data_IF_333472878023
#
_entry.id   IF_333472878023
#
_cell.length_a   1.000
_cell.length_b   1.000
_cell.length_c   1.000
_cell.angle_alpha   90.00
_cell.angle_beta   90.00
_cell.angle_gamma   90.00
#
_symmetry.space_group_name_H-M   'P 1'
#
loop_
_entity.id
_entity.type
_entity.pdbx_description
1 polymer ?
#
# COMPACT_ATOMS: atom_id res chain seq x y z
N UNK A 1 27.28 52.62 40.24
CA UNK A 1 25.80 51.75 40.04
C UNK A 1 26.46 51.17 39.02
N UNK A 2 26.87 50.08 38.39
CA UNK A 2 27.35 49.23 37.71
C UNK A 2 26.12 48.51 36.91
N UNK A 3 25.66 48.63 35.81
CA UNK A 3 25.08 48.16 34.63
C UNK A 3 25.39 47.25 34.51
N UNK A 4 24.68 45.80 35.29
CA UNK A 4 25.20 44.93 34.73
C UNK A 4 24.48 44.33 33.35
N UNK A 5 25.25 44.41 31.93
CA UNK A 5 24.80 43.65 30.85
C UNK A 5 24.64 42.16 31.14
N UNK A 6 23.75 41.54 31.30
CA UNK A 6 23.45 39.69 31.43
C UNK A 6 23.06 39.57 29.92
N UNK A 7 24.24 39.07 29.42
CA UNK A 7 24.27 38.25 28.29
C UNK A 7 22.82 37.67 27.96
N UNK A 8 22.18 37.98 26.94
CA UNK A 8 20.77 36.85 26.43
C UNK A 8 21.39 35.44 26.06
N UNK A 9 20.65 34.53 26.44
CA UNK A 9 21.09 32.83 26.60
C UNK A 9 20.69 32.81 24.95
N UNK A 10 21.50 32.43 24.09
CA UNK A 10 21.47 32.08 22.98
C UNK A 10 20.41 31.05 22.93
N UNK A 11 19.65 31.76 21.74
CA UNK A 11 18.36 30.21 21.66
C UNK A 11 19.07 28.77 21.67
N UNK A 12 18.71 27.98 21.88
CA UNK A 12 18.62 26.33 22.03
C UNK A 12 18.70 26.37 20.96
N UNK A 13 19.35 25.25 20.09
CA UNK A 13 19.42 24.68 18.46
C UNK A 13 17.67 24.08 18.60
N UNK A 14 17.23 25.01 17.84
CA UNK A 14 15.66 24.44 17.49
C UNK A 14 16.39 22.74 16.53
N UNK A 15 15.68 21.68 17.02
CA UNK A 15 16.13 20.88 16.47
C UNK A 15 15.62 20.74 15.00
N UNK A 16 16.32 20.73 14.15
CA UNK A 16 16.03 20.79 12.63
C UNK A 16 15.49 19.49 12.28
N UNK A 17 13.88 19.56 12.70
CA UNK A 17 13.27 18.54 12.07
C UNK A 17 13.46 17.67 10.18
N UNK A 18 14.38 16.43 10.05
CA UNK A 18 14.51 16.40 9.30
C UNK A 18 13.51 16.90 7.60
N UNK A 19 14.31 16.95 6.40
CA UNK A 19 13.50 17.27 5.53
C UNK A 19 12.10 16.30 5.16
N UNK A 20 11.33 16.64 4.75
CA UNK A 20 9.89 15.93 4.58
C UNK A 20 10.02 14.58 3.53
N UNK A 21 10.85 14.68 2.70
CA UNK A 21 10.98 13.60 1.67
C UNK A 21 12.36 12.74 2.40
N UNK A 22 13.14 13.41 3.30
CA UNK A 22 13.93 11.92 3.87
C UNK A 22 13.06 11.30 4.77
N UNK A 23 12.45 12.15 5.51
CA UNK A 23 10.97 11.56 6.05
C UNK A 23 10.53 10.06 5.88
N UNK A 24 10.20 10.55 4.54
CA UNK A 24 9.22 9.58 3.31
C UNK A 24 10.17 8.65 3.06
N UNK A 25 11.51 8.76 2.63
CA UNK A 25 12.17 7.61 2.04
C UNK A 25 12.14 7.11 3.49
N UNK A 26 12.83 7.50 4.50
CA UNK A 26 13.05 6.43 5.72
C UNK A 26 11.90 5.12 6.20
N UNK A 27 10.92 6.21 5.86
CA UNK A 27 9.72 5.69 6.15
C UNK A 27 9.59 4.28 5.45
N UNK A 28 9.64 4.54 4.00
CA UNK A 28 9.67 3.50 3.02
C UNK A 28 10.75 2.39 3.18
N UNK A 29 12.06 2.57 4.02
CA UNK A 29 13.23 1.62 4.01
C UNK A 29 12.52 1.24 5.39
N UNK A 30 12.42 1.47 5.99
CA UNK A 30 12.00 0.98 7.40
C UNK A 30 11.13 -0.29 7.15
N UNK A 31 9.97 0.10 6.48
CA UNK A 31 8.54 -0.95 6.25
C UNK A 31 9.54 -2.18 5.29
N UNK A 32 10.41 -1.57 3.98
CA UNK A 32 11.18 -2.92 3.35
C UNK A 32 11.75 -3.53 4.04
N UNK A 33 12.93 -3.05 4.88
CA UNK A 33 13.67 -4.09 6.29
C UNK A 33 12.61 -4.76 6.77
N UNK A 34 11.45 -4.86 7.38
CA UNK A 34 10.54 -5.49 8.39
C UNK A 34 9.74 -6.56 7.46
N UNK A 35 9.25 -6.14 5.92
CA UNK A 35 8.92 -6.96 4.92
C UNK A 35 10.32 -7.90 4.75
N UNK A 36 11.20 -8.09 4.49
CA UNK A 36 12.18 -8.89 4.46
C UNK A 36 12.44 -9.45 5.65
N UNK A 37 12.06 -9.36 6.39
CA UNK A 37 11.72 -10.16 7.74
C UNK A 37 13.80 -10.29 8.35
N UNK A 38 14.27 -9.04 8.25
CA UNK A 38 15.10 -8.38 9.44
C UNK A 38 14.77 -8.51 10.72
N UNK A 39 14.80 -9.12 11.80
CA UNK A 39 14.27 -9.30 13.11
C UNK A 39 14.70 -8.00 13.54
N UNK A 40 13.40 -7.39 14.26
CA UNK A 40 13.58 -6.67 15.39
C UNK A 40 13.66 -7.68 16.17
N UNK A 41 14.24 -7.37 17.11
CA UNK A 41 14.58 -8.58 18.25
C UNK A 41 13.30 -8.61 19.21
N UNK A 42 12.83 -10.19 19.21
CA UNK A 42 11.57 -10.71 19.56
C UNK A 42 10.93 -11.17 19.19
N UNK A 43 11.12 -12.16 18.29
CA UNK A 43 11.03 -13.65 17.66
C UNK A 43 9.51 -14.02 17.27
N UNK A 44 9.13 -12.60 16.53
CA UNK A 44 7.58 -12.25 16.02
C UNK A 44 7.32 -12.50 14.80
N UNK A 45 6.06 -13.71 14.72
CA UNK A 45 6.06 -13.85 12.70
C UNK A 45 6.05 -12.61 11.68
N UNK A 46 6.94 -12.96 11.08
CA UNK A 46 6.82 -11.87 9.60
C UNK A 46 6.19 -10.91 9.39
N UNK A 47 4.72 -11.49 9.00
CA UNK A 47 3.95 -9.79 8.63
C UNK A 47 3.61 -9.96 10.57
N UNK A 48 3.11 -9.91 11.40
CA UNK A 48 2.90 -9.38 12.51
C UNK A 48 4.46 -8.26 12.75
N UNK A 49 5.52 -8.73 12.52
CA UNK A 49 6.88 -7.43 12.53
C UNK A 49 6.23 -6.98 11.77
N UNK A 50 5.60 -6.90 10.01
CA UNK A 50 5.87 -6.01 9.34
C UNK A 50 4.54 -5.01 9.73
N UNK A 51 3.57 -5.69 10.20
CA UNK A 51 2.22 -5.14 10.66
C UNK A 51 2.89 -3.87 12.14
N UNK A 52 3.66 -4.08 13.01
CA UNK A 52 4.54 -3.17 13.80
C UNK A 52 4.93 -1.82 13.43
N UNK A 53 5.68 -2.27 12.42
CA UNK A 53 6.51 -1.09 11.51
C UNK A 53 5.62 -0.53 11.31
N UNK A 54 4.50 -1.02 10.58
CA UNK A 54 3.31 0.17 9.78
C UNK A 54 2.50 0.45 10.64
N UNK A 55 2.31 0.22 12.15
CA UNK A 55 1.50 1.12 13.18
C UNK A 55 2.58 2.13 13.25
N UNK A 56 3.79 1.75 13.89
CA UNK A 56 5.13 2.99 13.87
C UNK A 56 4.90 3.82 13.39
N UNK A 57 4.66 3.61 11.57
CA UNK A 57 4.67 4.53 10.84
C UNK A 57 3.40 5.80 11.24
N UNK A 58 2.71 5.05 11.32
CA UNK A 58 1.36 5.48 11.32
C UNK A 58 0.84 6.26 12.86
N UNK A 59 1.99 6.35 13.55
CA UNK A 59 2.08 7.20 14.78
C UNK A 59 2.88 8.70 14.59
N UNK A 60 3.69 8.74 13.26
CA UNK A 60 4.12 10.23 12.54
C UNK A 60 3.59 11.36 12.78
N UNK A 61 4.21 12.24 13.35
CA UNK A 61 3.08 13.27 13.32
C UNK A 61 2.43 14.34 12.12
N UNK A 62 3.08 13.94 11.09
CA UNK A 62 2.41 14.53 9.88
C UNK A 62 1.49 13.05 9.37
N UNK A 63 0.36 13.33 9.36
CA UNK A 63 -0.89 11.40 9.35
C UNK A 63 -0.77 11.91 7.41
N UNK A 64 -0.86 12.79 6.63
CA UNK A 64 -0.61 12.81 5.43
C UNK A 64 0.55 11.98 4.89
N UNK A 65 1.72 12.22 5.35
CA UNK A 65 2.90 11.61 4.56
C UNK A 65 2.82 10.55 5.35
N UNK A 66 2.69 9.92 6.98
CA UNK A 66 2.63 8.46 6.90
C UNK A 66 1.64 7.57 6.46
N UNK A 67 0.76 8.14 5.96
CA UNK A 67 -0.74 7.16 5.03
C UNK A 67 0.02 7.14 3.78
N UNK A 68 0.45 8.23 3.06
CA UNK A 68 1.24 7.90 1.92
C UNK A 68 2.15 7.07 1.87
N UNK A 69 3.25 6.88 3.12
CA UNK A 69 4.19 5.93 2.97
C UNK A 69 3.57 4.36 2.89
N UNK A 70 2.93 4.50 3.97
CA UNK A 70 2.23 2.93 4.70
C UNK A 70 1.42 2.44 2.58
N UNK A 71 0.63 3.25 2.16
CA UNK A 71 -0.23 2.99 1.29
C UNK A 71 0.78 2.86 0.48
N UNK A 72 1.79 3.78 -0.39
CA UNK A 72 2.60 3.02 -1.25
C UNK A 72 3.78 1.26 -0.70
N UNK A 73 3.88 1.03 0.19
CA UNK A 73 4.40 0.37 1.03
C UNK A 73 3.30 -1.16 0.89
N UNK A 74 1.97 -1.19 1.22
CA UNK A 74 1.10 -1.87 1.08
C UNK A 74 0.94 -2.34 -0.84
N UNK A 75 0.79 -1.48 -1.50
CA UNK A 75 0.47 -1.44 -2.69
C UNK A 75 1.79 -2.17 -3.65
N UNK A 76 3.43 -1.75 -2.98
CA UNK A 76 4.16 -3.09 -3.61
C UNK A 76 4.31 -4.52 -2.79
N UNK A 77 3.80 -4.29 -1.56
CA UNK A 77 3.95 -5.67 -1.16
C UNK A 77 2.75 -6.43 -1.62
N UNK A 78 1.70 -6.29 -1.55
CA UNK A 78 0.42 -6.74 -2.10
C UNK A 78 0.62 -7.15 -3.60
N UNK A 79 1.16 -6.12 -4.33
CA UNK A 79 1.60 -6.54 -5.70
C UNK A 79 2.76 -7.94 -5.56
N UNK A 80 3.44 -8.03 -5.28
CA UNK A 80 4.44 -9.41 -4.94
C UNK A 80 3.71 -10.58 -4.50
N UNK A 81 3.01 -10.51 -3.44
CA UNK A 81 2.49 -11.54 -2.48
C UNK A 81 1.03 -12.15 -3.03
N UNK A 82 0.73 -11.12 -4.16
CA UNK A 82 -1.02 -11.39 -4.75
C UNK A 82 -0.75 -12.79 -5.60
N UNK A 83 -0.06 -13.76 -5.63
CA UNK A 83 -0.32 -15.17 -6.04
C UNK A 83 0.55 -16.35 -5.03
N UNK A 84 1.18 -15.70 -3.81
CA UNK A 84 1.42 -16.13 -3.04
C UNK A 84 0.29 -16.43 -1.86
N UNK A 85 0.55 -17.76 -1.09
CA UNK A 85 -0.08 -18.46 -0.27
C UNK A 85 -0.05 -17.74 1.20
N UNK A 86 1.13 -16.50 1.18
CA UNK A 86 1.25 -15.40 2.20
C UNK A 86 0.59 -14.55 2.22
N UNK A 87 -0.01 -13.97 1.17
CA UNK A 87 -1.31 -13.41 1.13
C UNK A 87 -1.72 -12.51 2.50
N UNK A 88 -2.52 -13.91 2.50
CA UNK A 88 -4.01 -14.08 3.32
C UNK A 88 -3.47 -14.16 4.94
N UNK A 89 -2.51 -14.09 5.27
CA UNK A 89 -2.02 -13.99 6.47
C UNK A 89 -1.66 -12.54 6.54
N UNK A 90 -0.72 -12.13 5.91
CA UNK A 90 -0.18 -11.04 5.85
C UNK A 90 -1.56 -9.39 5.75
N UNK A 91 -2.63 -9.43 4.66
CA UNK A 91 -3.62 -9.04 5.00
C UNK A 91 -4.31 -8.90 5.90
N UNK A 92 -4.11 -9.86 6.85
CA UNK A 92 -5.21 -9.99 8.02
C UNK A 92 -4.28 -8.99 9.08
N UNK A 93 -2.94 -9.50 9.10
CA UNK A 93 -1.80 -8.41 10.06
C UNK A 93 -1.85 -6.88 9.46
N UNK A 94 -2.56 -7.01 8.20
CA UNK A 94 -1.97 -5.56 7.76
C UNK A 94 -3.79 -4.85 8.24
N UNK A 95 -4.58 -5.33 8.15
CA UNK A 95 -5.82 -5.04 8.69
C UNK A 95 -6.25 -4.64 9.76
N UNK A 96 -5.50 -5.27 10.85
CA UNK A 96 -5.46 -4.64 12.03
C UNK A 96 -4.44 -3.41 12.60
N UNK A 97 -3.37 -3.40 11.80
CA UNK A 97 -2.31 -2.04 11.73
C UNK A 97 -3.09 -1.13 10.65
N UNK A 98 -3.57 -1.05 9.98
CA UNK A 98 -4.30 0.11 9.43
C UNK A 98 -5.85 0.58 9.68
N UNK A 99 -6.03 0.21 10.99
CA UNK A 99 -7.57 -0.26 11.52
C UNK A 99 -7.81 1.48 11.88
N UNK A 100 -9.04 2.41 11.27
CA UNK A 100 -8.63 3.34 11.81
C UNK A 100 -8.51 4.79 10.75
N UNK A 101 -7.71 4.22 9.84
CA UNK A 101 -7.00 4.59 8.96
C UNK A 101 -7.96 4.57 7.64
N UNK A 102 -9.10 5.44 7.07
CA UNK A 102 -9.86 4.78 5.95
C UNK A 102 -9.32 4.91 4.86
N UNK A 103 -8.07 5.45 4.60
CA UNK A 103 -7.51 5.18 2.84
C UNK A 103 -6.99 4.28 2.64
N UNK A 104 -5.80 3.89 3.98
CA UNK A 104 -4.82 2.44 3.85
C UNK A 104 -6.06 1.20 4.06
N UNK A 105 -6.83 1.76 4.68
CA UNK A 105 -7.79 0.13 4.84
C UNK A 105 -8.75 0.13 3.92
N UNK A 106 -9.20 1.28 3.02
CA UNK A 106 -10.10 1.28 1.96
C UNK A 106 -8.70 0.42 0.81
N UNK A 107 -7.77 0.94 0.44
CA UNK A 107 -6.59 0.52 -0.29
C UNK A 107 -6.50 -1.03 -0.09
N UNK A 108 -5.85 -1.82 1.36
CA UNK A 108 -5.99 -2.80 1.24
C UNK A 108 -7.47 -3.55 0.72
N UNK A 109 -8.48 -3.38 1.21
CA UNK A 109 -9.53 -4.06 0.93
C UNK A 109 -9.82 -4.18 -0.51
N UNK A 110 -9.42 -2.96 -1.62
CA UNK A 110 -9.27 -2.94 -3.01
C UNK A 110 -7.77 -4.26 -3.42
N UNK A 111 -6.77 -4.03 -2.74
CA UNK A 111 -5.76 -5.10 -2.83
C UNK A 111 -6.61 -6.95 -2.64
N UNK A 112 -7.13 -6.99 -1.32
CA UNK A 112 -8.39 -8.33 -1.22
C UNK A 112 -9.28 -8.58 -2.42
N UNK A 113 -9.76 -7.51 -3.08
CA UNK A 113 -11.02 -8.07 -4.07
C UNK A 113 -9.33 -8.11 -5.33
N UNK A 114 -8.88 -7.40 -5.83
CA UNK A 114 -7.82 -8.16 -6.48
C UNK A 114 -7.14 -9.40 -6.19
N UNK A 115 -7.25 -10.05 -5.10
CA UNK A 115 -6.64 -11.31 -4.70
C UNK A 115 -7.91 -12.31 -5.08
N UNK A 116 -8.77 -11.79 -4.56
CA UNK A 116 -10.59 -13.08 -4.90
C UNK A 116 -10.39 -13.05 -6.20
N UNK A 117 -9.93 -12.41 -6.89
CA UNK A 117 -10.09 -12.17 -8.83
C UNK A 117 -9.70 -13.30 -8.97
N UNK A 118 -7.60 -12.82 -8.77
CA UNK A 118 -6.92 -13.83 -9.19
C UNK A 118 -7.31 -15.37 -8.95
N UNK A 119 -7.89 -15.25 -7.84
CA UNK A 119 -8.37 -16.72 -7.17
C UNK A 119 -10.03 -17.18 -8.25
N UNK A 120 -9.86 -16.37 -8.74
CA UNK A 120 -11.50 -16.92 -10.03
C UNK A 120 -12.72 -17.32 -8.21
N UNK A 121 -12.79 -16.27 -7.42
CA UNK A 121 -13.68 -16.31 -6.45
C UNK A 121 -15.22 -15.97 -7.26
N UNK A 122 -15.94 -16.43 -7.46
CA UNK A 122 -17.35 -16.50 -7.77
C UNK A 122 -17.90 -14.86 -7.46
N UNK A 123 -18.50 -14.02 -8.03
CA UNK A 123 -18.90 -12.34 -8.27
C UNK A 123 -17.83 -11.37 -7.69
N UNK A 124 -16.30 -12.24 -8.31
CA UNK A 124 -15.40 -11.08 -7.81
C UNK A 124 -15.16 -10.08 -8.68
N UNK A 125 -15.26 -10.69 -10.06
CA UNK A 125 -15.07 -9.87 -11.21
C UNK A 125 -16.51 -9.10 -11.55
N UNK A 126 -17.44 -8.93 -10.94
CA UNK A 126 -18.43 -8.15 -10.82
C UNK A 126 -18.00 -6.64 -10.31
N UNK A 127 -17.52 -7.26 -8.89
CA UNK A 127 -17.16 -6.62 -8.13
C UNK A 127 -16.39 -5.61 -8.28
N UNK A 128 -15.18 -5.85 -9.25
CA UNK A 128 -13.92 -5.48 -9.85
C UNK A 128 -14.51 -4.22 -10.33
N UNK A 129 -15.49 -4.60 -11.03
CA UNK A 129 -16.77 -3.55 -12.08
C UNK A 129 -16.95 -2.67 -11.76
N UNK A 130 -17.44 -2.61 -10.40
CA UNK A 130 -17.79 -1.85 -9.67
C UNK A 130 -16.49 -0.78 -8.77
N UNK A 131 -15.67 -1.53 -8.63
CA UNK A 131 -14.64 -0.75 -7.52
C UNK A 131 -13.88 0.27 -8.16
N UNK A 132 -13.03 0.94 -7.37
CA UNK A 132 -12.22 2.19 -7.90
C UNK A 132 -11.70 2.09 -8.97
N UNK A 133 -11.18 3.36 -9.50
CA UNK A 133 -10.58 2.93 -11.41
C UNK A 133 -9.31 3.13 -10.67
N UNK A 134 -8.34 3.28 -9.42
CA UNK A 134 -8.01 2.78 -9.32
C UNK A 134 -7.54 0.90 -9.17
N UNK A 135 -8.27 0.73 -8.48
CA UNK A 135 -8.20 -0.90 -8.80
C UNK A 135 -8.59 -1.69 -10.04
N UNK A 136 -9.29 -0.85 -11.13
CA UNK A 136 -9.69 -1.60 -12.16
C UNK A 136 -8.38 -1.44 -12.71
N UNK A 137 -7.76 0.12 -12.68
CA UNK A 137 -6.09 -0.01 -13.52
C UNK A 137 -5.58 -0.56 -13.02
N UNK A 138 -5.58 -1.56 -11.99
CA UNK A 138 -4.44 -2.36 -10.91
C UNK A 138 -4.64 -3.49 -11.93
N UNK A 139 -5.88 -4.03 -12.24
CA UNK A 139 -6.56 -5.22 -12.52
C UNK A 139 -5.63 -5.52 -13.64
N UNK A 140 -6.15 -4.44 -14.83
CA UNK A 140 -4.98 -4.64 -15.99
C UNK A 140 -3.82 -4.52 -15.78
N UNK A 141 -2.81 -4.40 -14.66
CA UNK A 141 -1.62 -4.56 -14.70
C UNK A 141 -1.06 -5.88 -14.28
N UNK A 142 -1.61 -6.15 -13.82
CA UNK A 142 -1.49 -7.74 -13.20
C UNK A 142 -2.14 -8.84 -13.98
N UNK A 143 -1.63 -10.05 -13.85
CA UNK A 143 -2.52 -11.56 -13.73
C UNK A 143 -3.65 -11.78 -13.30
N UNK A 144 -4.97 -11.65 -14.18
CA UNK A 144 -6.03 -11.51 -13.80
C UNK A 144 -6.70 -13.08 -14.68
N UNK A 145 -7.66 -13.64 -14.31
CA UNK A 145 -9.00 -14.30 -14.98
C UNK A 145 -9.25 -13.73 -16.58
N UNK A 146 -9.58 -14.34 -17.82
CA UNK A 146 -9.91 -13.81 -18.53
C UNK A 146 -11.33 -12.90 -18.56
N UNK A 147 -12.04 -13.59 -17.65
CA UNK A 147 -13.73 -13.17 -17.13
C UNK A 147 -13.56 -11.70 -16.91
N UNK A 148 -12.53 -11.26 -15.95
CA UNK A 148 -12.50 -10.23 -15.31
C UNK A 148 -12.45 -9.22 -16.12
N UNK A 149 -11.09 -9.42 -16.94
CA UNK A 149 -10.80 -8.15 -18.44
C UNK A 149 -11.74 -8.33 -19.43
N UNK A 150 -12.90 -9.07 -19.48
CA UNK A 150 -14.13 -9.19 -20.79
C UNK A 150 -15.03 -8.25 -19.73
N UNK A 151 -15.22 -8.72 -18.73
CA UNK A 151 -15.66 -7.64 -17.33
C UNK A 151 -15.62 -6.17 -17.55
N UNK A 152 -14.01 -6.02 -17.52
CA UNK A 152 -13.78 -4.46 -17.42
C UNK A 152 -13.58 -4.17 -18.65
N UNK A 153 -13.67 -5.28 -20.24
CA UNK A 153 -13.46 -4.52 -21.26
C UNK A 153 -14.74 -3.68 -21.79
N UNK A 154 -16.00 -3.96 -21.57
CA UNK A 154 -17.67 -3.76 -21.04
C UNK A 154 -17.85 -2.66 -20.57
N UNK A 155 -17.44 -2.71 -19.16
CA UNK A 155 -17.83 -1.94 -17.96
C UNK A 155 -17.03 -0.77 -17.10
N UNK A 156 -15.56 -0.83 -17.18
CA UNK A 156 -14.74 -0.25 -17.08
C UNK A 156 -15.32 1.14 -16.52
N UNK A 157 -14.88 1.91 -15.58
CA UNK A 157 -15.25 2.98 -15.84
C UNK A 157 -14.68 4.14 -15.90
N UNK A 158 -13.31 3.48 -16.60
CA UNK A 158 -12.61 4.67 -17.71
C UNK A 158 -11.98 4.12 -19.01
N UNK A 159 -12.35 4.63 -20.05
CA UNK A 159 -11.98 4.19 -21.23
C UNK A 159 -10.44 3.92 -21.32
N UNK A 160 -9.40 4.01 -20.58
CA UNK A 160 -7.80 3.67 -20.67
C UNK A 160 -8.04 2.26 -19.92
N UNK A 161 -8.86 2.13 -18.67
CA UNK A 161 -8.98 0.59 -18.56
C UNK A 161 -9.82 -0.23 -19.61
N UNK A 162 -11.00 0.21 -19.62
CA UNK A 162 -10.98 -0.64 -20.94
C UNK A 162 -10.41 -0.88 -22.27
N UNK A 163 -9.85 0.07 -23.00
CA UNK A 163 -8.83 -0.08 -23.67
C UNK A 163 -7.64 -1.03 -23.71
N UNK A 164 -7.15 -0.97 -22.17
CA UNK A 164 -6.16 -1.89 -21.75
C UNK A 164 -6.80 -3.25 -21.58
N UNK A 165 -7.81 -3.47 -20.95
CA UNK A 165 -8.71 -4.87 -21.12
C UNK A 165 -8.60 -5.43 -22.36
N UNK A 166 -9.17 -4.71 -23.46
CA UNK A 166 -9.24 -5.26 -24.56
C UNK A 166 -7.58 -5.58 -25.45
N UNK A 167 -6.70 -4.48 -24.94
CA UNK A 167 -5.62 -4.97 -25.95
C UNK A 167 -5.08 -6.18 -24.90
N UNK A 168 -5.15 -6.74 -24.04
CA UNK A 168 -4.60 -7.61 -22.85
C UNK A 168 -5.29 -9.18 -23.80
N UNK A 169 -6.42 -9.25 -23.49
CA UNK A 169 -7.69 -10.30 -24.75
C UNK A 169 -7.01 -10.55 -25.93
N UNK A 170 -6.59 -9.66 -26.79
CA UNK A 170 -6.28 -9.69 -28.19
C UNK A 170 -4.83 -10.22 -28.08
N UNK A 171 -3.76 -9.99 -26.94
CA UNK A 171 -2.49 -10.88 -26.61
C UNK A 171 -2.76 -12.05 -26.37
N UNK A 172 -3.77 -12.43 -25.46
CA UNK A 172 -4.05 -13.68 -24.57
C UNK A 172 -4.19 -14.53 -26.17
N UNK A 173 -5.10 -14.33 -26.70
CA UNK A 173 -5.69 -14.99 -28.08
C UNK A 173 -4.51 -14.95 -29.41
N UNK A 174 -3.85 -14.15 -28.94
CA UNK A 174 -2.69 -14.12 -30.59
C UNK A 174 -1.68 -15.27 -29.95
N UNK A 175 -1.29 -15.54 -28.72
CA UNK A 175 -0.57 -16.39 -27.70
C UNK A 175 -1.24 -17.86 -28.29
N UNK A 176 -1.83 -18.34 -27.97
CA UNK A 176 -3.01 -19.42 -28.13
C UNK A 176 -3.04 -20.11 -29.64
#
# INVERSE_FOLDING_TARGET
MGSTDEPIPAPAPEGTEPPEHWRYARHLDALAAAAAGVPAAGGRAPAEAEACAVAAVLRDPDPVMAESAVVTHVDRRAARLLHSDGFADWAAAMSAAVAGRAFAAGRLREWLLLEAVVRGEPGSAEELARASDWCQRTAVRVPVPEEALVLLAGSARTRLVRNGAVQRLRRASATA
#
